data_IF_434872294786
#
_entry.id   IF_434872294786
#
_cell.length_a   1.000
_cell.length_b   1.000
_cell.length_c   1.000
_cell.angle_alpha   90.00
_cell.angle_beta   90.00
_cell.angle_gamma   90.00
#
_symmetry.space_group_name_H-M   'P 1'
#
loop_
_entity.id
_entity.type
_entity.pdbx_description
1 polymer ?
#
# COMPACT_ATOMS: atom_id res chain seq x y z
N UNK A 1 48.52 9.82 -20.99
CA UNK A 1 49.20 10.73 -20.14
C UNK A 1 47.53 10.35 -19.44
N UNK A 2 46.92 9.29 -18.58
CA UNK A 2 46.04 9.76 -17.11
C UNK A 2 44.19 10.59 -17.60
N UNK A 3 43.51 9.32 -17.30
CA UNK A 3 42.59 9.10 -16.23
C UNK A 3 41.74 10.63 -15.88
N UNK A 4 40.78 10.23 -16.19
CA UNK A 4 39.41 11.43 -15.48
C UNK A 4 38.77 10.39 -15.10
N UNK A 5 38.38 10.70 -13.87
CA UNK A 5 37.52 10.09 -12.65
C UNK A 5 37.47 11.41 -11.85
N UNK A 6 36.22 10.92 -11.02
CA UNK A 6 35.75 11.80 -9.76
C UNK A 6 34.74 13.08 -10.10
N UNK A 7 33.07 13.00 -9.33
CA UNK A 7 32.62 12.53 -8.53
C UNK A 7 31.31 12.08 -8.59
N UNK A 8 30.39 10.72 -8.56
CA UNK A 8 29.06 10.99 -8.42
C UNK A 8 29.15 11.76 -6.74
N UNK A 9 27.59 12.26 -6.76
CA UNK A 9 27.36 13.31 -5.79
C UNK A 9 26.56 12.05 -4.82
N UNK A 10 26.88 11.24 -4.30
CA UNK A 10 25.64 10.15 -3.08
C UNK A 10 25.35 11.04 -2.20
N UNK A 11 23.99 11.64 -3.16
CA UNK A 11 23.31 12.36 -1.71
C UNK A 11 23.38 11.87 -0.23
N UNK A 12 23.86 12.06 0.65
CA UNK A 12 23.63 11.34 2.09
C UNK A 12 22.67 11.94 2.56
N UNK A 13 20.76 11.18 2.92
CA UNK A 13 20.14 11.73 3.66
C UNK A 13 20.08 11.80 4.92
N UNK A 14 19.72 12.85 5.17
CA UNK A 14 19.77 13.04 6.88
C UNK A 14 18.59 12.15 7.56
N UNK A 15 18.77 11.35 8.25
CA UNK A 15 17.69 10.43 8.80
C UNK A 15 17.47 11.07 10.40
N UNK A 16 17.09 11.98 10.47
CA UNK A 16 16.38 12.91 11.92
C UNK A 16 15.10 12.23 11.78
N UNK A 17 14.83 11.67 13.37
CA UNK A 17 14.07 11.20 13.82
C UNK A 17 13.16 9.88 13.46
N UNK A 18 14.47 8.74 12.92
CA UNK A 18 13.78 7.58 13.44
C UNK A 18 13.95 7.56 15.12
N UNK A 19 12.45 7.56 15.91
CA UNK A 19 12.14 7.04 17.25
C UNK A 19 13.55 5.98 17.75
N UNK A 20 13.70 6.70 18.85
CA UNK A 20 14.86 5.86 19.74
C UNK A 20 14.39 4.13 19.48
N UNK A 21 15.43 3.26 19.38
CA UNK A 21 15.53 1.87 19.60
C UNK A 21 14.55 1.31 20.41
N UNK A 22 13.40 0.97 20.36
CA UNK A 22 12.59 -0.14 21.06
C UNK A 22 13.70 -1.57 21.36
N UNK A 23 13.84 -1.80 22.96
CA UNK A 23 15.20 -3.15 23.32
C UNK A 23 14.51 -4.01 22.26
N UNK A 24 15.35 -5.35 22.04
CA UNK A 24 15.29 -6.35 21.50
C UNK A 24 13.97 -7.12 21.77
N UNK A 25 13.58 -6.91 23.49
CA UNK A 25 13.09 -7.95 24.19
C UNK A 25 11.56 -7.21 24.00
N UNK A 26 11.00 -6.08 23.74
CA UNK A 26 10.23 -5.87 23.62
C UNK A 26 8.84 -6.67 22.07
N UNK A 27 10.20 -6.17 21.02
CA UNK A 27 10.17 -6.88 19.66
C UNK A 27 9.80 -8.48 19.21
N UNK A 28 10.86 -9.35 20.38
CA UNK A 28 10.76 -10.43 20.67
C UNK A 28 8.91 -10.98 21.09
N UNK A 29 8.61 -10.68 22.54
CA UNK A 29 7.80 -9.82 22.97
C UNK A 29 6.18 -9.90 21.83
N UNK A 30 6.62 -8.85 21.54
CA UNK A 30 5.42 -8.66 20.52
C UNK A 30 5.03 -9.65 19.67
N UNK A 31 6.29 -10.28 18.95
CA UNK A 31 6.13 -11.29 17.87
C UNK A 31 5.75 -12.47 18.58
N UNK A 32 6.34 -12.93 19.94
CA UNK A 32 5.52 -14.15 20.71
C UNK A 32 3.84 -13.85 20.76
N UNK A 33 3.57 -12.67 21.70
CA UNK A 33 1.83 -12.54 20.98
C UNK A 33 0.98 -12.75 20.04
N UNK A 34 1.94 -11.99 19.02
CA UNK A 34 1.62 -12.53 17.44
C UNK A 34 1.23 -13.89 17.06
N UNK A 35 2.61 -14.74 17.19
CA UNK A 35 2.22 -16.09 16.73
C UNK A 35 1.20 -16.74 17.68
N UNK A 36 0.83 -16.56 19.06
CA UNK A 36 -0.16 -16.83 19.97
C UNK A 36 -1.48 -16.61 19.15
N UNK A 37 -1.49 -15.19 18.90
CA UNK A 37 -2.86 -14.63 18.41
C UNK A 37 -3.28 -15.15 16.95
N UNK A 38 -2.13 -15.68 15.88
CA UNK A 38 -2.21 -16.14 14.57
C UNK A 38 -3.16 -17.49 14.67
N UNK A 39 -3.33 -18.01 15.66
CA UNK A 39 -4.19 -19.52 15.74
C UNK A 39 -5.39 -18.87 15.60
N UNK A 40 -5.76 -17.74 16.18
CA UNK A 40 -7.39 -17.04 15.56
C UNK A 40 -7.53 -16.37 14.46
N UNK A 41 -6.26 -16.56 14.00
CA UNK A 41 -6.73 -16.21 12.18
C UNK A 41 -6.43 -17.45 11.45
N UNK A 42 -5.79 -18.09 11.50
CA UNK A 42 -6.14 -20.03 11.15
C UNK A 42 -7.60 -20.25 11.22
N UNK A 43 -7.70 -20.78 9.52
CA UNK A 43 -9.05 -21.49 9.67
C UNK A 43 -8.65 -22.51 9.56
N UNK A 44 -9.02 -23.46 10.60
CA UNK A 44 -8.90 -25.14 10.70
C UNK A 44 -9.71 -25.92 9.98
N UNK A 45 -10.18 -25.19 8.58
CA UNK A 45 -11.47 -25.99 8.12
C UNK A 45 -13.07 -25.85 8.75
N UNK A 46 -13.19 -24.97 9.26
CA UNK A 46 -14.70 -24.96 9.98
C UNK A 46 -15.66 -24.27 8.82
N UNK A 47 -16.52 -25.19 8.28
CA UNK A 47 -17.54 -24.84 6.96
C UNK A 47 -18.19 -23.72 7.35
N UNK A 48 -18.23 -22.86 8.43
CA UNK A 48 -19.10 -22.09 9.50
C UNK A 48 -18.32 -21.01 10.08
N UNK A 49 -17.01 -20.86 9.24
CA UNK A 49 -16.01 -19.68 9.48
C UNK A 49 -16.57 -18.70 8.83
N UNK A 50 -16.06 -17.13 9.58
CA UNK A 50 -15.94 -16.08 8.61
C UNK A 50 -15.15 -16.00 7.36
N UNK A 51 -14.43 -17.12 6.93
CA UNK A 51 -13.18 -17.18 5.82
C UNK A 51 -14.81 -18.02 5.01
N UNK A 52 -14.83 -18.83 5.63
CA UNK A 52 -15.80 -19.89 4.15
C UNK A 52 -17.47 -18.84 4.05
N UNK A 53 -17.80 -18.41 4.66
CA UNK A 53 -18.57 -17.52 4.33
C UNK A 53 -18.61 -16.25 3.26
N UNK A 54 -17.11 -15.58 3.47
CA UNK A 54 -16.44 -14.42 2.58
C UNK A 54 -16.12 -15.21 1.12
N UNK A 55 -15.63 -16.27 0.81
CA UNK A 55 -15.93 -16.96 -0.14
C UNK A 55 -16.41 -17.30 -1.04
N UNK A 56 -17.79 -17.43 -0.18
CA UNK A 56 -19.26 -18.05 -0.79
C UNK A 56 -19.60 -16.56 -1.56
N UNK A 57 -19.77 -15.72 -0.71
CA UNK A 57 -19.54 -13.76 -1.02
C UNK A 57 -19.29 -13.90 -2.12
N UNK A 58 -17.71 -14.21 -2.37
CA UNK A 58 -16.88 -13.76 -3.16
C UNK A 58 -16.93 -14.35 -4.67
N UNK A 59 -17.60 -15.86 -4.49
CA UNK A 59 -18.10 -16.80 -5.87
C UNK A 59 -19.43 -15.79 -6.00
N UNK A 60 -20.22 -15.71 -5.53
CA UNK A 60 -21.73 -14.66 -5.63
C UNK A 60 -21.09 -13.49 -6.42
N UNK A 61 -20.14 -13.16 -5.83
CA UNK A 61 -19.94 -11.60 -6.28
C UNK A 61 -19.13 -11.38 -8.17
N UNK A 62 -18.58 -12.97 -8.25
CA UNK A 62 -17.83 -13.14 -9.40
C UNK A 62 -19.03 -13.53 -10.80
N UNK A 63 -20.24 -14.08 -10.44
CA UNK A 63 -21.31 -14.80 -11.08
C UNK A 63 -21.76 -13.44 -11.10
N UNK A 64 -22.09 -12.47 -10.12
CA UNK A 64 -22.97 -11.55 -10.51
C UNK A 64 -22.21 -10.43 -11.44
N UNK A 65 -20.75 -10.45 -11.40
CA UNK A 65 -20.37 -9.19 -12.29
C UNK A 65 -20.09 -10.04 -13.65
N UNK A 66 -20.00 -11.06 -13.61
CA UNK A 66 -19.91 -11.98 -14.85
C UNK A 66 -21.25 -11.59 -15.99
N UNK A 67 -22.96 -11.75 -15.09
CA UNK A 67 -23.26 -11.70 -15.58
C UNK A 67 -23.72 -9.82 -16.16
N UNK A 68 -23.42 -9.27 -15.47
CA UNK A 68 -23.56 -7.46 -15.40
C UNK A 68 -22.41 -6.99 -16.75
N UNK A 69 -21.42 -7.89 -16.66
CA UNK A 69 -20.21 -7.85 -18.01
C UNK A 69 -21.20 -7.96 -19.28
N UNK A 70 -21.64 -9.61 -19.57
CA UNK A 70 -22.51 -9.81 -20.64
C UNK A 70 -24.03 -8.74 -21.03
N UNK A 71 -24.07 -8.52 -19.82
CA UNK A 71 -25.60 -7.65 -20.14
C UNK A 71 -25.20 -6.33 -20.40
N UNK A 72 -24.48 -5.84 -20.06
CA UNK A 72 -24.04 -4.49 -20.64
C UNK A 72 -23.26 -4.57 -21.89
N UNK A 73 -22.24 -5.15 -22.11
CA UNK A 73 -21.95 -5.73 -23.61
C UNK A 73 -23.02 -5.83 -24.75
N UNK A 74 -24.60 -6.79 -24.31
CA UNK A 74 -25.43 -7.06 -24.88
C UNK A 74 -25.68 -5.71 -25.14
N UNK A 75 -26.00 -4.74 -24.73
CA UNK A 75 -26.61 -3.51 -24.64
C UNK A 75 -26.13 -2.64 -25.80
N UNK A 76 -24.37 -2.49 -25.25
CA UNK A 76 -23.81 -2.26 -26.26
C UNK A 76 -23.53 -2.69 -27.52
N UNK A 77 -23.61 -3.85 -27.69
CA UNK A 77 -24.37 -4.56 -29.30
C UNK A 77 -25.20 -3.96 -29.77
N UNK A 78 -26.41 -4.04 -28.83
CA UNK A 78 -27.75 -3.83 -29.94
C UNK A 78 -27.59 -2.23 -30.34
N UNK A 79 -26.81 -1.09 -29.46
CA UNK A 79 -26.79 -0.10 -29.91
C UNK A 79 -26.04 0.09 -31.64
N UNK A 80 -25.07 -0.45 -31.32
CA UNK A 80 -24.22 -0.49 -32.34
C UNK A 80 -24.58 -1.20 -33.81
N UNK A 81 -24.97 -2.58 -33.37
CA UNK A 81 -26.06 -3.69 -34.80
C UNK A 81 -27.14 -2.75 -35.14
N UNK A 82 -27.95 -1.86 -34.48
CA UNK A 82 -28.87 -0.75 -35.01
C UNK A 82 -28.51 0.21 -35.95
N UNK A 83 -27.55 0.50 -36.00
CA UNK A 83 -26.18 1.66 -37.03
C UNK A 83 -25.69 1.18 -37.98
N UNK A 84 -24.82 -0.48 -37.75
CA UNK A 84 -24.43 -1.29 -38.79
C UNK A 84 -25.81 -2.08 -39.83
N UNK A 85 -26.54 -2.69 -39.30
CA UNK A 85 -27.74 -2.98 -39.84
C UNK A 85 -28.44 -2.20 -40.77
N UNK A 86 -28.31 -0.79 -40.86
CA UNK A 86 -28.74 0.37 -41.34
C UNK A 86 -28.30 1.08 -41.70
N UNK A 87 -27.34 1.28 -42.59
CA UNK A 87 -26.18 2.62 -43.08
C UNK A 87 -26.80 4.08 -43.44
N UNK A 88 -28.16 3.66 -43.39
CA UNK A 88 -28.75 5.32 -43.79
C UNK A 88 -29.57 5.78 -42.74
N UNK A 89 -29.32 5.17 -41.16
CA UNK A 89 -29.18 6.00 -39.72
C UNK A 89 -28.03 6.70 -39.77
N UNK A 90 -28.33 7.93 -39.20
CA UNK A 90 -26.85 8.73 -39.18
C UNK A 90 -27.23 8.63 -37.62
N UNK A 91 -26.28 8.97 -36.32
CA UNK A 91 -25.84 8.60 -35.24
C UNK A 91 -26.59 9.92 -34.49
N UNK A 92 -27.02 10.43 -33.60
CA UNK A 92 -27.83 11.81 -32.99
C UNK A 92 -26.74 11.73 -31.78
N UNK A 93 -26.68 13.13 -31.28
CA UNK A 93 -26.01 13.52 -30.21
C UNK A 93 -26.60 12.72 -29.12
N UNK A 94 -27.56 12.34 -29.02
CA UNK A 94 -28.22 11.60 -27.53
C UNK A 94 -27.48 10.15 -28.18
N UNK A 95 -27.51 9.52 -29.13
CA UNK A 95 -26.76 8.23 -29.13
C UNK A 95 -25.22 7.83 -29.26
N UNK A 96 -24.56 9.39 -29.28
CA UNK A 96 -23.71 9.02 -28.65
C UNK A 96 -23.19 9.15 -27.25
N UNK A 97 -24.11 9.90 -26.56
CA UNK A 97 -24.15 9.99 -25.11
C UNK A 97 -24.58 9.02 -24.67
N UNK A 98 -25.04 7.97 -25.27
CA UNK A 98 -25.87 6.95 -24.64
C UNK A 98 -24.96 5.77 -24.73
N UNK A 99 -24.02 5.49 -26.09
CA UNK A 99 -22.76 4.73 -26.22
C UNK A 99 -21.67 4.92 -25.20
N UNK A 100 -21.08 6.20 -24.80
CA UNK A 100 -20.45 6.82 -24.05
C UNK A 100 -20.97 6.19 -22.55
N UNK A 101 -22.11 6.42 -22.38
CA UNK A 101 -22.62 5.55 -20.94
C UNK A 101 -22.24 4.41 -20.76
N UNK A 102 -23.08 3.13 -21.59
CA UNK A 102 -23.18 2.13 -22.15
C UNK A 102 -21.71 1.57 -22.33
N UNK A 103 -20.29 2.33 -23.03
CA UNK A 103 -19.29 1.84 -23.12
C UNK A 103 -18.58 2.02 -20.92
N UNK A 104 -19.12 3.09 -20.47
CA UNK A 104 -18.45 3.60 -19.52
C UNK A 104 -19.12 2.32 -18.53
N UNK A 105 -20.41 1.60 -18.42
CA UNK A 105 -20.97 0.57 -17.45
C UNK A 105 -20.27 -0.52 -18.21
N UNK A 106 -19.88 -0.80 -19.62
CA UNK A 106 -18.69 -1.96 -20.01
C UNK A 106 -17.51 -2.02 -19.39
N UNK A 107 -16.94 -0.70 -19.55
CA UNK A 107 -15.83 -0.54 -18.39
C UNK A 107 -16.09 -0.74 -17.14
N UNK A 108 -16.84 -0.62 -16.09
CA UNK A 108 -17.62 -0.33 -14.85
C UNK A 108 -17.20 -2.24 -14.59
N UNK A 109 -18.30 -2.59 -15.21
CA UNK A 109 -18.35 -4.25 -14.94
C UNK A 109 -17.41 -5.08 -15.08
N UNK A 110 -16.62 -5.17 -16.03
CA UNK A 110 -15.00 -5.32 -15.93
C UNK A 110 -14.31 -5.27 -15.07
N UNK A 111 -13.89 -4.16 -14.95
CA UNK A 111 -12.90 -3.84 -14.24
C UNK A 111 -13.77 -4.17 -12.63
N UNK A 112 -14.53 -4.17 -11.96
CA UNK A 112 -15.77 -5.17 -11.07
C UNK A 112 -15.11 -6.60 -11.03
N UNK A 113 -15.52 -7.49 -11.75
CA UNK A 113 -15.14 -8.02 -12.21
C UNK A 113 -14.16 -8.87 -12.29
N UNK A 114 -12.75 -8.07 -13.03
CA UNK A 114 -11.62 -8.43 -12.94
C UNK A 114 -11.06 -8.36 -11.18
N UNK A 115 -11.33 -7.39 -10.03
CA UNK A 115 -11.41 -7.68 -8.59
C UNK A 115 -12.01 -8.48 -8.38
N UNK A 116 -13.09 -9.11 -8.44
CA UNK A 116 -13.32 -10.06 -7.62
C UNK A 116 -13.08 -11.59 -8.34
N UNK A 117 -12.61 -11.36 -9.56
CA UNK A 117 -12.00 -12.68 -9.72
C UNK A 117 -10.24 -12.65 -9.49
N UNK A 118 -9.76 -11.58 -9.46
CA UNK A 118 -8.47 -12.02 -8.70
C UNK A 118 -8.14 -11.93 -7.44
N UNK A 119 -9.26 -11.44 -6.36
CA UNK A 119 -9.38 -11.75 -5.48
C UNK A 119 -9.66 -13.44 -4.93
N UNK A 120 -10.81 -13.94 -5.54
CA UNK A 120 -10.90 -15.33 -5.63
C UNK A 120 -10.02 -16.50 -6.37
N UNK A 121 -8.94 -15.53 -6.68
CA UNK A 121 -7.91 -16.27 -7.25
C UNK A 121 -6.50 -16.12 -6.21
N UNK A 122 -6.86 -15.28 -5.51
CA UNK A 122 -5.64 -15.07 -4.30
C UNK A 122 -5.45 -15.91 -3.28
N UNK A 123 -4.46 -16.66 -3.01
CA UNK A 123 -3.63 -16.99 -1.97
C UNK A 123 -3.50 -16.02 -0.71
N UNK A 124 -4.78 -16.96 0.37
CA UNK A 124 -4.68 -16.17 2.16
C UNK A 124 -3.16 -16.34 2.60
N UNK A 125 -2.36 -17.08 2.42
CA UNK A 125 -1.45 -17.75 2.67
C UNK A 125 -1.85 -19.16 2.74
N UNK A 126 -0.89 -20.48 3.77
CA UNK A 126 -1.02 -21.48 3.25
C UNK A 126 -2.14 -21.88 4.10
N UNK A 127 -2.20 -21.21 5.16
CA UNK A 127 -3.37 -22.04 6.08
C UNK A 127 -4.95 -21.09 5.98
N UNK A 128 -4.70 -19.96 5.23
CA UNK A 128 -5.83 -18.86 4.74
C UNK A 128 -5.62 -17.84 5.69
N UNK A 129 -4.33 -17.63 6.88
CA UNK A 129 -4.11 -16.64 7.59
C UNK A 129 -5.05 -15.30 8.01
N UNK A 130 -4.31 -15.17 6.14
CA UNK A 130 -4.26 -13.39 5.71
C UNK A 130 -5.62 -12.75 5.54
N UNK A 131 -6.74 -14.26 5.52
CA UNK A 131 -8.43 -13.86 4.82
C UNK A 131 -9.11 -13.28 5.87
N UNK A 132 -8.60 -13.25 6.87
CA UNK A 132 -9.26 -12.64 8.45
C UNK A 132 -9.15 -11.09 8.12
N UNK A 133 -8.20 -10.59 7.22
CA UNK A 133 -8.26 -9.29 7.07
C UNK A 133 -9.08 -8.20 6.22
N UNK A 134 -9.66 -9.08 5.27
CA UNK A 134 -10.62 -9.04 4.15
C UNK A 134 -11.60 -8.46 5.08
N UNK A 135 -12.20 -6.88 3.90
CA UNK A 135 -13.21 -6.05 4.48
C UNK A 135 -13.08 -5.29 5.67
N UNK A 136 -11.83 -5.44 6.01
CA UNK A 136 -10.79 -4.22 7.09
C UNK A 136 -10.49 -3.20 6.61
N UNK A 137 -10.23 -1.90 6.67
CA UNK A 137 -9.42 -0.72 6.42
C UNK A 137 -8.67 -0.49 7.58
N UNK A 138 -7.44 -0.07 7.42
CA UNK A 138 -6.29 0.76 8.29
C UNK A 138 -5.96 2.12 8.05
N UNK A 139 -6.24 3.10 8.82
CA UNK A 139 -5.78 4.65 8.91
C UNK A 139 -4.44 4.45 9.26
N UNK A 140 -3.51 5.81 8.86
CA UNK A 140 -2.29 5.78 9.30
C UNK A 140 -1.96 7.58 9.05
N UNK A 141 -2.07 8.30 10.09
CA UNK A 141 -1.42 9.45 9.74
C UNK A 141 0.04 9.66 9.80
N UNK A 142 0.33 10.28 8.66
CA UNK A 142 1.93 10.38 8.80
C UNK A 142 2.06 11.76 8.16
N UNK A 143 3.22 12.75 8.56
CA UNK A 143 3.90 13.91 8.76
C UNK A 143 4.72 13.54 6.77
N UNK A 144 4.66 14.86 6.08
CA UNK A 144 4.95 15.17 5.00
C UNK A 144 6.80 15.03 5.14
N UNK A 145 7.17 15.03 6.13
CA UNK A 145 8.80 15.26 6.19
C UNK A 145 9.09 13.83 6.44
N UNK A 146 8.87 13.03 7.37
CA UNK A 146 8.15 11.40 7.72
C UNK A 146 8.53 10.62 6.29
N UNK A 147 7.52 10.66 5.91
CA UNK A 147 7.31 10.39 4.20
C UNK A 147 8.17 10.36 3.27
N UNK A 148 8.33 11.98 2.79
CA UNK A 148 8.97 12.21 1.75
C UNK A 148 10.83 12.78 2.42
N UNK A 149 11.21 12.90 3.41
CA UNK A 149 12.25 12.67 4.22
C UNK A 149 12.77 14.23 3.62
N UNK A 150 12.25 15.67 4.89
CA UNK A 150 11.70 16.96 4.21
C UNK A 150 13.06 17.96 5.39
N UNK A 151 13.51 19.02 4.88
CA UNK A 151 14.03 20.03 5.59
C UNK A 151 13.44 21.20 6.65
N UNK A 152 13.31 21.51 7.47
CA UNK A 152 13.16 21.77 8.47
C UNK A 152 12.42 23.06 8.02
N UNK A 153 12.49 23.58 7.22
CA UNK A 153 11.99 25.46 6.78
C UNK A 153 10.54 24.90 6.22
N UNK A 154 9.48 24.01 6.08
CA UNK A 154 8.23 24.34 5.74
C UNK A 154 7.60 23.34 6.88
N UNK A 155 6.36 24.08 6.76
CA UNK A 155 5.05 23.46 7.57
C UNK A 155 4.79 22.25 7.11
N UNK A 156 5.12 21.26 7.50
CA UNK A 156 4.52 19.55 7.02
C UNK A 156 3.08 19.60 6.72
N UNK A 157 2.59 19.08 5.83
CA UNK A 157 1.45 18.52 5.36
C UNK A 157 1.06 16.89 6.48
N UNK A 158 0.02 17.07 6.75
CA UNK A 158 -0.43 15.73 7.47
C UNK A 158 -1.08 14.63 6.36
N UNK A 159 -0.46 13.48 5.96
CA UNK A 159 -1.48 12.59 5.09
C UNK A 159 -2.06 11.43 6.26
N UNK A 160 -3.25 11.27 5.74
CA UNK A 160 -3.75 9.89 6.28
C UNK A 160 -3.76 8.99 4.99
N UNK A 161 -3.12 8.13 5.71
CA UNK A 161 -2.94 6.78 4.30
C UNK A 161 -3.82 5.67 5.06
N UNK A 162 -4.72 5.34 3.94
CA UNK A 162 -5.56 4.34 4.22
C UNK A 162 -5.11 3.14 3.65
N UNK A 163 -4.52 1.98 4.04
CA UNK A 163 -4.53 0.59 3.43
C UNK A 163 -6.32 -0.14 3.62
N UNK A 164 -6.38 -0.62 2.45
CA UNK A 164 -7.72 -1.63 3.01
C UNK A 164 -6.89 -3.11 2.15
N UNK A 165 -6.61 -3.85 3.07
CA UNK A 165 -5.87 -5.50 2.23
C UNK A 165 -7.02 -6.07 1.18
N UNK A 166 -5.86 -6.71 0.08
CA UNK A 166 -6.55 -6.91 -1.07
C UNK A 166 -7.42 -6.41 -1.91
N UNK A 167 -7.67 -4.86 -1.31
CA UNK A 167 -8.39 -4.07 -2.46
C UNK A 167 -7.50 -2.80 -3.06
N UNK A 168 -6.98 -1.73 -2.01
CA UNK A 168 -6.59 -0.55 -2.13
C UNK A 168 -5.33 -0.01 -1.44
N UNK A 169 -4.53 0.68 -1.60
CA UNK A 169 -4.28 2.15 -0.80
C UNK A 169 -4.89 3.07 -1.39
N UNK A 170 -5.41 3.87 -0.47
CA UNK A 170 -5.10 5.63 -0.72
C UNK A 170 -4.48 6.59 0.40
N UNK A 171 -4.21 7.86 0.03
CA UNK A 171 -3.78 8.93 0.66
C UNK A 171 -4.87 9.93 0.61
N UNK A 172 -5.27 10.79 1.29
CA UNK A 172 -6.38 11.76 1.68
C UNK A 172 -5.56 13.10 2.81
N UNK A 173 -6.03 14.12 2.14
CA UNK A 173 -5.26 15.29 2.80
C UNK A 173 -6.40 16.06 3.61
N UNK A 174 -7.37 15.81 4.95
CA UNK A 174 -7.81 16.11 5.61
C UNK A 174 -7.85 17.65 6.02
N UNK A 175 -6.50 17.86 6.28
CA UNK A 175 -5.95 19.50 6.83
C UNK A 175 -5.44 20.58 5.71
N UNK A 176 -5.30 19.88 4.36
CA UNK A 176 -4.96 20.84 3.40
C UNK A 176 -5.92 22.29 3.75
N UNK A 177 -6.84 22.54 3.06
CA UNK A 177 -7.33 23.94 3.56
C UNK A 177 -6.33 25.06 4.38
N UNK A 178 -6.76 24.23 5.69
CA UNK A 178 -6.21 25.11 7.31
C UNK A 178 -4.67 25.30 6.86
N UNK A 179 -4.14 23.94 6.53
CA UNK A 179 -2.89 23.80 5.58
C UNK A 179 -2.27 25.13 5.09
N UNK A 180 -3.05 25.50 3.82
CA UNK A 180 -2.73 26.22 2.94
C UNK A 180 -2.99 27.55 3.68
N UNK A 181 -3.97 27.96 4.15
CA UNK A 181 -4.23 29.21 4.97
C UNK A 181 -2.67 29.44 5.69
N UNK A 182 -2.42 28.32 6.30
CA UNK A 182 -0.91 28.67 7.60
C UNK A 182 -0.13 28.87 6.75
N UNK A 183 0.49 27.86 5.52
CA UNK A 183 1.24 28.25 4.53
C UNK A 183 1.39 29.55 4.23
N UNK A 184 0.67 30.17 3.86
CA UNK A 184 0.26 31.42 2.83
C UNK A 184 0.57 32.38 4.09
N UNK A 185 -0.38 32.51 5.47
CA UNK A 185 0.61 33.30 6.42
C UNK A 185 1.68 33.24 6.50
N UNK A 186 2.74 32.20 6.96
CA UNK A 186 4.05 31.98 7.29
C UNK A 186 5.07 32.70 6.09
N UNK A 187 4.23 32.50 4.77
CA UNK A 187 4.72 33.45 3.78
C UNK A 187 4.97 34.44 3.79
N UNK A 188 3.70 35.33 3.92
CA UNK A 188 3.67 36.60 4.06
C UNK A 188 3.94 37.55 5.38
N UNK A 189 4.21 36.72 6.17
CA UNK A 189 4.60 37.19 7.72
C UNK A 189 3.71 38.34 8.95
N UNK A 190 3.89 38.76 9.85
CA UNK A 190 3.40 39.14 10.88
C UNK A 190 2.40 40.77 9.68
N UNK A 191 2.72 41.03 8.66
CA UNK A 191 2.66 42.19 8.04
C UNK A 191 1.36 42.17 7.46
N UNK A 192 1.04 41.04 7.09
CA UNK A 192 -0.58 40.84 6.68
C UNK A 192 -1.48 39.59 7.49
N UNK A 193 -2.79 39.82 7.22
CA UNK A 193 -3.42 38.82 7.74
C UNK A 193 -4.23 37.80 6.60
N UNK A 194 -3.75 36.77 6.45
CA UNK A 194 -4.62 36.05 5.01
C UNK A 194 -5.99 35.93 5.79
N UNK A 195 -6.68 36.70 4.82
CA UNK A 195 -8.56 35.79 5.20
C UNK A 195 -9.03 34.72 4.34
N UNK A 196 -9.58 33.51 4.99
CA UNK A 196 -10.37 32.45 4.41
C UNK A 196 -11.82 33.23 3.89
N UNK A 197 -11.47 33.65 2.39
CA UNK A 197 -12.79 33.90 1.76
C UNK A 197 -13.69 32.65 1.33
N UNK A 198 -12.88 31.53 1.41
CA UNK A 198 -14.08 30.36 0.92
C UNK A 198 -15.51 30.17 1.66
N UNK A 199 -16.42 30.04 1.03
CA UNK A 199 -17.36 29.83 1.64
C UNK A 199 -17.88 28.16 2.11
N UNK A 200 -17.25 27.33 1.36
CA UNK A 200 -16.55 25.58 1.68
C UNK A 200 -15.43 25.48 2.20
N UNK A 201 -14.96 24.62 2.83
CA UNK A 201 -13.65 24.46 2.94
C UNK A 201 -13.07 23.39 1.92
N UNK A 202 -11.81 23.43 0.71
CA UNK A 202 -11.27 22.83 -0.15
C UNK A 202 -11.13 21.33 1.02
N UNK A 203 -11.79 20.39 0.38
CA UNK A 203 -11.61 19.15 0.59
C UNK A 203 -11.12 18.70 -0.59
N UNK A 204 -10.26 17.76 -0.20
CA UNK A 204 -9.25 16.78 -1.31
C UNK A 204 -10.11 15.58 -1.33
N UNK A 205 -9.85 15.21 -2.78
CA UNK A 205 -10.65 13.53 -2.93
C UNK A 205 -9.50 12.69 -2.37
N UNK A 206 -9.50 11.53 -2.10
CA UNK A 206 -8.57 10.38 -1.80
C UNK A 206 -7.75 10.15 -3.23
N UNK A 207 -6.56 10.08 -2.71
CA UNK A 207 -5.62 9.64 -4.47
C UNK A 207 -5.64 8.59 -3.79
N UNK A 208 -5.81 7.53 -4.94
CA UNK A 208 -5.24 6.23 -5.36
C UNK A 208 -3.80 6.27 -5.40
N UNK A 209 -3.44 5.44 -4.26
CA UNK A 209 -1.52 5.21 -4.47
C UNK A 209 -1.53 4.12 -5.23
N UNK A 210 -2.52 2.34 -5.29
CA UNK A 210 -2.31 1.38 -5.67
C UNK A 210 -3.67 0.14 -5.12
N UNK A 211 -4.11 0.13 -6.32
CA UNK A 211 -5.10 -1.38 -6.74
C UNK A 211 -3.93 -2.52 -6.19
N UNK A 212 -4.89 -3.50 -5.48
CA UNK A 212 -4.41 -5.04 -5.12
C UNK A 212 -4.42 -5.68 -6.37
N UNK A 213 -3.23 -6.65 -6.58
CA UNK A 213 -2.83 -6.53 -7.94
C UNK A 213 -2.02 -8.54 -7.56
N UNK A 214 -0.91 -8.52 -6.87
CA UNK A 214 -0.68 -9.97 -6.43
C UNK A 214 0.78 -9.75 -5.22
N UNK A 215 0.52 -11.16 -4.57
CA UNK A 215 1.79 -11.30 -3.90
C UNK A 215 3.22 -11.27 -4.66
N UNK A 216 4.21 -10.29 -4.16
CA UNK A 216 5.50 -10.60 -4.97
C UNK A 216 5.55 -11.87 -4.79
N UNK A 217 6.75 -12.33 -5.55
CA UNK A 217 7.43 -14.00 -5.22
C UNK A 217 9.06 -13.43 -4.12
N UNK A 218 8.88 -14.35 -3.44
CA UNK A 218 9.77 -14.25 -2.42
C UNK A 218 10.98 -14.62 -3.38
N UNK A 219 12.14 -14.02 -3.46
CA UNK A 219 13.05 -14.81 -4.19
C UNK A 219 13.97 -15.79 -3.22
N UNK A 220 14.11 -16.46 -4.38
CA UNK A 220 14.66 -17.95 -3.57
C UNK A 220 16.61 -17.81 -3.39
N UNK A 221 16.82 -16.88 -3.84
CA UNK A 221 18.12 -16.71 -4.15
C UNK A 221 18.46 -15.81 -2.37
N UNK A 222 19.35 -16.51 -1.29
CA UNK A 222 19.57 -16.40 0.27
C UNK A 222 21.09 -15.23 -0.14
N UNK A 223 21.61 -14.73 -1.12
CA UNK A 223 22.65 -13.71 -1.46
C UNK A 223 21.92 -12.19 -1.69
N UNK A 224 20.58 -11.76 -1.59
CA UNK A 224 20.11 -10.56 -1.93
C UNK A 224 20.08 -9.96 -0.49
N UNK A 225 20.85 -8.37 -0.30
CA UNK A 225 20.65 -7.27 0.61
C UNK A 225 19.53 -7.61 1.24
N UNK A 226 18.74 -7.37 2.10
CA UNK A 226 17.36 -7.07 2.49
C UNK A 226 17.53 -5.46 2.97
N UNK A 227 16.90 -4.49 2.05
CA UNK A 227 16.01 -3.02 3.30
C UNK A 227 15.97 -3.45 4.17
N UNK A 228 16.36 -3.84 5.38
CA UNK A 228 15.12 -4.21 6.65
C UNK A 228 14.07 -3.58 7.03
N UNK A 229 12.82 -4.00 7.01
CA UNK A 229 11.80 -3.09 7.85
C UNK A 229 11.97 -2.09 8.82
N UNK A 230 11.27 -1.19 8.86
CA UNK A 230 11.26 0.23 10.04
C UNK A 230 11.47 -0.24 11.49
N UNK A 231 10.83 -1.43 11.99
CA UNK A 231 11.08 -1.52 13.51
C UNK A 231 12.78 -2.32 13.94
N UNK A 232 13.43 -2.40 12.86
CA UNK A 232 14.77 -2.74 12.80
C UNK A 232 15.52 -1.30 12.51
N UNK A 233 15.39 -0.27 12.01
CA UNK A 233 16.03 0.49 12.15
C UNK A 233 17.21 0.96 13.26
N UNK A 234 18.27 0.01 13.80
CA UNK A 234 19.13 0.36 14.52
C UNK A 234 19.91 1.51 14.54
N UNK A 235 19.33 2.20 15.08
CA UNK A 235 20.43 4.26 15.14
C UNK A 235 21.60 3.67 15.95
N UNK A 236 22.67 3.58 15.30
CA UNK A 236 23.89 2.78 15.38
C UNK A 236 24.70 1.59 14.46
N UNK A 237 23.68 1.13 13.62
CA UNK A 237 24.33 -0.68 13.11
C UNK A 237 25.32 0.34 11.62
N UNK A 238 26.34 0.36 11.77
CA UNK A 238 26.43 0.32 10.09
C UNK A 238 25.98 -0.69 9.00
N UNK A 239 26.00 0.27 8.02
CA UNK A 239 25.27 -0.59 6.65
C UNK A 239 25.91 -1.96 6.24
N UNK A 240 26.97 -2.38 6.67
CA UNK A 240 27.99 -3.34 6.29
C UNK A 240 27.39 -4.19 7.21
N UNK A 241 26.78 -4.76 8.48
CA UNK A 241 26.06 -5.40 9.10
C UNK A 241 24.53 -5.80 8.79
N UNK A 242 24.71 -5.47 7.24
CA UNK A 242 23.34 -6.51 6.46
C UNK A 242 23.57 -7.91 6.91
N UNK A 243 22.57 -8.40 7.84
CA UNK A 243 22.62 -9.68 8.47
C UNK A 243 21.45 -10.06 7.15
N UNK A 244 22.27 -11.57 6.52
CA UNK A 244 21.63 -12.04 5.74
C UNK A 244 20.74 -12.83 6.05
N UNK A 245 19.66 -12.18 6.16
CA UNK A 245 18.29 -13.27 6.32
C UNK A 245 18.07 -14.19 5.29
N UNK A 246 17.91 -14.97 5.34
CA UNK A 246 17.54 -16.19 4.90
C UNK A 246 15.87 -15.89 4.13
N UNK A 247 16.07 -16.46 2.68
CA UNK A 247 14.63 -15.79 1.61
C UNK A 247 13.11 -16.09 2.68
N UNK A 248 13.27 -17.21 3.24
CA UNK A 248 11.97 -17.75 4.22
C UNK A 248 11.42 -16.55 5.87
N UNK A 249 12.53 -16.37 5.99
CA UNK A 249 12.54 -15.07 6.82
C UNK A 249 11.85 -13.53 6.67
N UNK A 250 11.79 -13.34 5.34
CA UNK A 250 11.05 -11.58 4.79
C UNK A 250 9.79 -12.17 4.62
N UNK A 251 9.44 -10.97 4.92
CA UNK A 251 7.99 -10.77 5.14
C UNK A 251 7.30 -10.94 3.77
N UNK A 252 6.18 -11.68 3.71
CA UNK A 252 5.47 -11.83 2.64
C UNK A 252 5.44 -10.28 2.06
N UNK A 253 5.26 -10.20 0.85
CA UNK A 253 4.86 -8.92 -0.46
C UNK A 253 3.87 -8.95 -0.67
N UNK A 254 2.90 -7.76 -0.69
CA UNK A 254 1.87 -7.32 -1.46
C UNK A 254 2.17 -6.49 -2.50
N UNK A 255 1.81 -6.48 -3.58
CA UNK A 255 1.64 -4.98 -4.89
C UNK A 255 0.29 -4.74 -5.00
N UNK A 256 0.64 -3.40 -4.83
CA UNK A 256 -0.72 -2.56 -4.95
C UNK A 256 -0.27 -2.14 -6.12
N UNK A 257 -0.80 -2.16 -7.19
CA UNK A 257 -0.52 -1.51 -8.77
C UNK A 257 -1.39 -0.15 -9.46
N UNK A 258 -1.09 0.17 -10.69
CA UNK A 258 -2.05 1.05 -11.03
C UNK A 258 -2.75 1.70 -10.08
N UNK A 259 -2.12 2.88 -9.19
CA UNK A 259 -2.43 3.99 -8.97
C UNK A 259 -2.93 4.99 -9.71
N UNK A 260 -3.81 6.38 -8.87
CA UNK A 260 -3.53 7.70 -9.98
C UNK A 260 -2.03 7.81 -10.39
N UNK A 261 -1.85 8.72 -11.53
CA UNK A 261 -1.09 9.12 -12.47
C UNK A 261 0.21 10.23 -11.31
N UNK A 262 1.14 10.07 -11.47
CA UNK A 262 1.90 11.33 -10.82
C UNK A 262 2.23 11.96 -11.44
N UNK A 263 2.72 13.29 -11.08
CA UNK A 263 3.63 13.86 -12.12
C UNK A 263 2.29 14.61 -13.27
N UNK A 264 2.94 16.09 -13.80
CA UNK A 264 2.43 16.82 -14.94
C UNK A 264 2.24 16.20 -15.51
N UNK A 265 1.03 16.70 -16.43
CA UNK A 265 0.88 16.17 -17.79
C UNK A 265 1.69 16.23 -19.02
N UNK A 266 2.89 17.02 -18.61
CA UNK A 266 3.96 17.22 -19.52
C UNK A 266 5.53 16.40 -18.97
N UNK A 267 4.88 15.73 -17.84
CA UNK A 267 6.19 15.13 -17.69
C UNK A 267 6.84 13.76 -17.87
N UNK A 268 8.37 13.58 -18.80
CA UNK A 268 8.31 11.90 -19.38
C UNK A 268 8.47 11.34 -18.29
N UNK A 269 8.68 11.63 -16.84
CA UNK A 269 8.72 10.23 -16.38
C UNK A 269 7.24 10.03 -15.13
N UNK A 270 6.33 10.32 -15.84
CA UNK A 270 5.00 10.51 -15.41
C UNK A 270 4.69 9.01 -15.23
N UNK A 271 4.19 8.26 -14.42
CA UNK A 271 3.99 6.87 -14.08
C UNK A 271 2.51 6.51 -12.78
N UNK A 272 2.10 5.79 -13.38
CA UNK A 272 1.50 5.58 -11.87
C UNK A 272 1.65 4.93 -11.00
N UNK A 273 1.13 5.56 -9.45
CA UNK A 273 1.58 4.89 -8.34
C UNK A 273 1.56 4.12 -8.20
N UNK A 274 2.47 3.37 -7.40
CA UNK A 274 2.20 2.03 -6.66
C UNK A 274 2.81 1.58 -5.04
N UNK A 275 2.38 0.91 -5.04
CA UNK A 275 2.74 0.39 -3.50
C UNK A 275 3.13 -0.62 -3.05
N UNK A 276 4.28 -1.01 -2.32
CA UNK A 276 4.48 -2.46 -2.14
C UNK A 276 4.05 -2.78 -0.43
N UNK A 277 3.34 -3.34 -0.15
CA UNK A 277 3.13 -3.36 1.55
C UNK A 277 3.85 -4.62 1.94
N UNK A 278 4.57 -4.54 3.17
CA UNK A 278 5.36 -5.46 3.51
C UNK A 278 4.48 -6.07 4.62
N UNK A 279 4.26 -7.38 4.89
CA UNK A 279 3.83 -8.28 5.70
C UNK A 279 4.29 -8.31 7.18
N UNK A 280 4.27 -7.89 8.36
CA UNK A 280 5.21 -7.83 8.93
C UNK A 280 4.82 -8.38 10.60
N UNK A 281 4.96 -9.51 11.20
CA UNK A 281 5.07 -10.16 12.31
C UNK A 281 4.61 -8.82 13.13
N UNK A 282 2.72 -9.21 13.92
CA UNK A 282 2.67 -8.27 14.91
C UNK A 282 2.00 -8.73 16.22
N UNK A 283 1.31 -8.46 17.07
CA UNK A 283 0.21 -8.61 17.96
C UNK A 283 -0.79 -8.23 17.63
N UNK A 284 -1.32 -7.37 16.68
CA UNK A 284 -2.52 -6.85 16.21
C UNK A 284 -2.20 -6.43 14.88
N UNK A 285 -3.31 -5.99 14.26
CA UNK A 285 -3.00 -5.64 12.84
C UNK A 285 -3.21 -3.74 13.19
N UNK A 286 -2.00 -3.55 12.13
CA UNK A 286 -1.85 -2.08 12.12
C UNK A 286 -1.01 -1.97 11.26
N UNK A 287 -0.74 -0.25 10.62
CA UNK A 287 -0.01 0.52 10.09
C UNK A 287 1.42 1.01 10.95
N UNK A 288 2.41 0.07 10.60
CA UNK A 288 3.60 -0.07 11.14
C UNK A 288 4.38 1.54 10.24
N UNK A 289 4.47 1.30 9.26
CA UNK A 289 5.54 2.67 9.05
C UNK A 289 4.49 3.26 7.27
N UNK A 290 5.28 4.41 6.64
CA UNK A 290 4.69 4.63 4.99
C UNK A 290 5.99 5.24 4.89
N UNK A 291 6.40 5.08 3.97
CA UNK A 291 7.87 5.68 3.15
C UNK A 291 7.31 6.13 1.31
N UNK A 292 7.97 7.14 1.02
CA UNK A 292 7.95 7.10 -0.35
C UNK A 292 9.47 7.16 -0.89
N UNK A 293 10.14 5.33 -1.19
CA UNK A 293 11.28 5.32 -1.47
C UNK A 293 11.60 5.67 -2.62
N UNK A 294 10.48 6.00 -3.97
CA UNK A 294 11.24 7.02 -4.63
C UNK A 294 10.33 7.48 -4.90
N UNK A 295 10.02 8.48 -5.95
CA UNK A 295 8.68 9.20 -6.71
C UNK A 295 7.41 8.24 -7.14
N UNK A 296 6.38 8.22 -6.67
CA UNK A 296 5.29 8.03 -6.06
C UNK A 296 5.58 6.12 -6.50
N UNK A 297 6.68 6.03 -5.79
CA UNK A 297 6.86 4.31 -5.28
C UNK A 297 6.92 4.15 -3.72
N UNK A 298 5.88 3.40 -2.98
CA UNK A 298 5.78 3.53 -1.74
C UNK A 298 6.16 2.17 -1.19
N UNK A 299 6.48 2.39 -0.22
CA UNK A 299 6.68 1.07 0.74
C UNK A 299 5.71 1.01 2.14
N UNK A 300 4.81 0.49 2.44
CA UNK A 300 4.09 0.56 3.68
C UNK A 300 4.46 -0.83 4.77
N UNK A 301 4.71 -0.99 5.66
CA UNK A 301 4.71 -2.30 6.58
C UNK A 301 3.42 -2.11 7.42
N UNK A 302 3.02 -2.94 7.11
CA UNK A 302 1.66 -3.71 7.87
C UNK A 302 2.04 -4.81 8.75
N UNK A 303 1.60 -4.55 10.52
CA UNK A 303 1.91 -5.64 11.41
C UNK A 303 0.83 -6.14 11.54
N UNK A 304 0.92 -7.62 11.44
CA UNK A 304 -0.35 -8.54 11.75
C UNK A 304 0.05 -9.94 12.57
N UNK A 305 -1.22 -10.30 13.02
CA UNK A 305 -0.43 -11.88 13.82
C UNK A 305 -0.73 -12.87 12.14
N UNK A 306 -1.17 -12.66 11.35
CA UNK A 306 -1.30 -13.51 10.05
C UNK A 306 0.76 -13.74 9.53
N UNK A 307 1.31 -12.69 9.78
CA UNK A 307 2.85 -12.55 9.46
C UNK A 307 3.95 -13.41 10.21
N UNK A 308 3.20 -14.29 11.25
CA UNK A 308 3.80 -14.83 12.62
C UNK A 308 4.14 -16.13 12.15
N UNK A 309 6.05 -16.58 12.51
CA UNK A 309 5.87 -17.69 12.45
C UNK A 309 7.00 -18.17 13.03
N UNK A 310 6.95 -19.76 13.58
CA UNK A 310 7.74 -20.02 14.42
C UNK A 310 9.41 -19.64 13.91
N UNK A 311 9.91 -19.38 12.83
CA UNK A 311 11.06 -19.82 12.24
C UNK A 311 11.43 -18.41 12.53
N UNK A 312 10.39 -16.90 12.61
CA UNK A 312 11.01 -15.77 12.58
C UNK A 312 11.13 -15.06 14.40
N UNK A 313 10.54 -15.98 15.23
CA UNK A 313 10.94 -15.76 16.38
C UNK A 313 11.49 -16.65 17.11
N UNK A 314 11.91 -17.89 16.55
CA UNK A 314 13.57 -18.25 16.67
C UNK A 314 15.14 -17.77 16.30
N UNK A 315 14.52 -17.04 14.90
CA UNK A 315 15.64 -15.89 14.92
C UNK A 315 15.84 -14.41 15.60
N UNK A 316 15.20 -14.08 16.15
CA UNK A 316 14.64 -13.18 17.25
C UNK A 316 15.12 -13.82 18.54
N UNK A 317 15.18 -14.83 18.73
CA UNK A 317 15.56 -15.47 20.03
C UNK A 317 17.02 -15.77 19.60
N UNK A 318 17.67 -15.85 19.05
CA UNK A 318 19.15 -16.07 18.63
C UNK A 318 19.34 -15.07 18.65
N UNK A 319 19.34 -14.24 17.52
CA UNK A 319 19.55 -12.66 17.89
C UNK A 319 19.94 -12.11 19.14
N UNK A 320 18.80 -12.06 20.16
CA UNK A 320 18.72 -12.03 21.26
C UNK A 320 20.15 -12.59 22.33
N UNK A 321 20.32 -14.01 21.91
CA UNK A 321 21.18 -14.79 22.68
C UNK A 321 23.06 -14.19 22.51
N UNK A 322 22.80 -14.26 21.04
CA UNK A 322 23.82 -13.77 20.74
C UNK A 322 24.65 -12.30 21.17
N UNK A 323 23.77 -11.27 21.53
CA UNK A 323 23.63 -10.07 21.66
C UNK A 323 23.86 -10.39 22.94
N UNK A 324 23.77 -11.14 24.22
CA UNK A 324 24.22 -11.00 25.38
C UNK A 324 26.12 -11.31 25.39
N UNK A 325 26.16 -9.64 26.34
CA UNK A 325 27.52 -10.02 26.30
C UNK A 325 28.29 -11.45 26.68
N UNK A 326 29.67 -11.66 25.74
CA UNK A 326 30.19 -12.60 26.27
C UNK A 326 30.76 -12.65 27.77
N UNK A 327 30.51 -13.19 28.39
CA UNK A 327 31.10 -13.87 29.61
C UNK A 327 32.97 -13.37 29.10
N UNK A 328 33.37 -12.89 28.96
CA UNK A 328 35.23 -13.07 28.85
C UNK A 328 35.50 -13.65 30.25
N UNK A 329 35.87 -15.14 30.41
CA UNK A 329 36.57 -15.94 31.57
C UNK A 329 38.04 -15.37 31.69
#
# INVERSE_FOLDING_TARGET
>A
MTNGSQGHVVWAISRAHCRKFESRRPVLQDAVKGLQAKESYVDHGAASSRVSSWKASLAEAVDHWEDAVEAAEDQLDALTHRFDSNPSLTPTDQDHRLYQQLHGHVEHAQSQLHVYTTLAATSFGADGEFATLLGHCFDFEVNEKELKGGTSNTIARTYVMVYCPFVNVTQTEPGYHAWRLAQKQAQVGDKYTVQDDAKVPDIQRPILLGLWHTWLPQPKDDNVAILFPAPLYVQGIPHEAETRVTSDMRPPQQLYGQGEVCGGRDDPRRRSRRVTVEMHCASHNHIVFVEERAWCDYVLGFGTPAACTDAYIAHLENALKSAAPHDEL
#
